data_IF_569013689683
#
_entry.id   IF_569013689683
#
_cell.length_a   1.000
_cell.length_b   1.000
_cell.length_c   1.000
_cell.angle_alpha   90.00
_cell.angle_beta   90.00
_cell.angle_gamma   90.00
#
_symmetry.space_group_name_H-M   'P 1'
#
loop_
_entity.id
_entity.type
_entity.pdbx_description
1 polymer ?
#
# COMPACT_ATOMS: atom_id res chain seq x y z
N UNK A 1 -6.01 -16.51 -17.77
CA UNK A 1 -6.70 -16.07 -16.76
C UNK A 1 -5.28 -15.85 -16.01
N UNK A 2 -4.27 -14.99 -15.73
CA UNK A 2 -3.28 -14.96 -14.52
C UNK A 2 -3.45 -13.52 -14.70
N UNK A 3 -3.84 -12.22 -14.22
CA UNK A 3 -4.30 -11.34 -14.21
C UNK A 3 -4.45 -10.49 -12.53
N UNK A 4 -5.21 -11.47 -11.74
CA UNK A 4 -6.05 -11.62 -10.45
C UNK A 4 -5.21 -11.47 -9.58
N UNK A 5 -4.20 -12.76 -9.43
CA UNK A 5 -3.18 -13.00 -8.65
C UNK A 5 -2.05 -12.33 -7.71
N UNK A 6 -1.28 -11.41 -9.00
CA UNK A 6 -0.73 -9.83 -8.54
C UNK A 6 -1.60 -9.00 -7.55
N UNK A 7 -2.14 -8.96 -8.05
CA UNK A 7 -3.10 -7.80 -7.52
C UNK A 7 -3.22 -7.72 -5.86
N UNK A 8 -3.75 -8.91 -5.55
CA UNK A 8 -3.94 -9.83 -4.32
C UNK A 8 -3.03 -10.05 -3.16
N UNK A 9 -1.54 -10.33 -4.12
CA UNK A 9 -0.60 -10.73 -3.07
C UNK A 9 -0.07 -9.18 -2.82
N UNK A 10 0.07 -8.11 -3.72
CA UNK A 10 0.82 -7.01 -3.32
C UNK A 10 0.38 -6.17 -2.43
N UNK A 11 -1.40 -6.31 -2.28
CA UNK A 11 -2.49 -5.68 -1.63
C UNK A 11 -1.89 -5.65 0.04
N UNK A 12 -1.21 -6.54 0.63
CA UNK A 12 -1.00 -6.91 1.92
C UNK A 12 -0.23 -5.89 3.24
N UNK A 13 -1.81 -5.19 3.39
CA UNK A 13 -1.33 -4.52 4.58
C UNK A 13 -0.94 -5.49 5.92
N UNK A 14 0.76 -5.43 6.04
CA UNK A 14 0.79 -6.42 6.81
C UNK A 14 1.46 -5.85 7.60
N UNK A 15 0.74 -5.42 8.99
CA UNK A 15 1.03 -4.92 10.17
C UNK A 15 2.34 -6.37 10.65
N UNK A 16 3.98 -5.23 11.00
CA UNK A 16 4.71 -5.98 11.51
C UNK A 16 5.37 -5.17 12.94
N UNK A 17 5.46 -6.18 13.73
CA UNK A 17 6.28 -5.76 14.87
C UNK A 17 7.87 -5.45 14.26
N UNK A 18 8.28 -4.48 14.79
CA UNK A 18 9.32 -4.20 14.85
C UNK A 18 10.57 -3.86 16.46
N UNK A 19 10.85 -4.80 17.41
CA UNK A 19 10.73 -5.00 18.50
C UNK A 19 9.28 -4.61 19.20
N UNK A 20 9.26 -3.14 19.97
CA UNK A 20 7.84 -3.18 20.36
C UNK A 20 7.55 -2.06 19.76
N UNK A 21 7.47 -1.68 18.87
CA UNK A 21 6.99 -0.65 17.54
C UNK A 21 6.42 -1.54 16.45
N UNK A 22 4.93 -1.34 16.03
CA UNK A 22 3.91 -1.64 15.42
C UNK A 22 3.95 -0.70 14.29
N UNK A 23 4.54 -1.51 13.32
CA UNK A 23 4.48 -0.71 11.61
C UNK A 23 3.79 -0.96 10.70
N UNK A 24 3.15 -0.65 9.88
CA UNK A 24 2.42 -0.90 8.46
C UNK A 24 2.60 -0.22 7.48
N UNK A 25 3.08 -1.36 6.53
CA UNK A 25 3.83 -1.01 4.93
C UNK A 25 2.35 -1.16 4.29
N UNK A 26 2.25 0.67 3.49
CA UNK A 26 1.76 0.45 1.94
C UNK A 26 2.42 0.13 0.93
N UNK A 27 2.17 -0.27 -0.16
CA UNK A 27 2.70 -0.59 -1.42
C UNK A 27 2.04 0.03 -2.50
N UNK A 28 2.34 0.10 -3.66
CA UNK A 28 2.28 0.58 -4.81
C UNK A 28 2.68 0.21 -6.05
N UNK A 29 2.26 -0.35 -6.93
CA UNK A 29 2.45 -1.28 -8.13
C UNK A 29 2.43 -0.56 -9.43
N UNK A 30 3.08 -0.61 -10.28
CA UNK A 30 3.16 -0.60 -11.53
C UNK A 30 3.07 -1.52 -12.85
N UNK A 31 2.62 -1.46 -14.08
CA UNK A 31 3.01 -2.67 -14.92
C UNK A 31 3.36 -1.96 -16.31
N UNK A 32 4.55 -2.40 -16.84
CA UNK A 32 4.82 -1.86 -18.56
C UNK A 32 4.61 -3.14 -19.03
N UNK A 33 4.05 -2.51 -20.13
CA UNK A 33 3.69 -0.54 -20.53
C UNK A 33 2.69 -0.47 -19.98
N UNK A 34 1.88 -0.55 -19.07
CA UNK A 34 0.43 0.03 -19.37
C UNK A 34 0.83 1.58 -18.59
N UNK A 35 1.58 1.40 -17.37
CA UNK A 35 1.66 2.10 -16.39
C UNK A 35 2.98 3.34 -17.01
N UNK A 36 3.44 3.16 -17.94
CA UNK A 36 4.81 3.85 -18.59
C UNK A 36 5.52 3.20 -19.48
N UNK A 37 6.46 3.80 -19.95
CA UNK A 37 7.67 3.27 -21.31
C UNK A 37 8.66 3.81 -20.63
N UNK A 38 9.32 4.50 -19.24
CA UNK A 38 10.26 4.27 -19.05
C UNK A 38 10.38 3.98 -17.54
N UNK A 39 11.56 4.04 -16.96
CA UNK A 39 11.13 3.62 -15.41
C UNK A 39 11.17 4.35 -14.51
N UNK A 40 11.39 5.68 -14.69
CA UNK A 40 10.95 6.73 -14.07
C UNK A 40 9.06 7.01 -14.13
N UNK A 41 8.72 6.94 -15.12
CA UNK A 41 7.34 6.58 -15.35
C UNK A 41 6.40 5.83 -14.63
N UNK A 42 6.89 4.36 -14.57
CA UNK A 42 6.30 3.32 -13.81
C UNK A 42 6.96 3.74 -11.72
N UNK A 43 8.09 3.96 -11.62
CA UNK A 43 7.84 4.14 -10.61
C UNK A 43 7.50 5.48 -9.81
N UNK A 44 7.02 6.34 -11.16
CA UNK A 44 6.17 7.83 -10.05
C UNK A 44 4.08 7.09 -10.39
N UNK A 45 4.05 5.77 -11.09
CA UNK A 45 2.50 5.58 -11.12
C UNK A 45 2.59 4.58 -9.77
N UNK A 46 3.87 3.84 -9.51
CA UNK A 46 3.74 3.03 -8.02
C UNK A 46 3.70 3.82 -6.82
N UNK A 47 4.58 5.21 -6.76
CA UNK A 47 4.21 5.79 -5.65
C UNK A 47 3.00 6.42 -5.53
N UNK A 48 2.96 7.05 -6.61
CA UNK A 48 1.03 7.60 -6.40
C UNK A 48 0.11 6.78 -5.71
N UNK A 49 -0.11 5.37 -6.39
CA UNK A 49 -0.78 4.34 -5.54
C UNK A 49 -0.19 4.14 -4.53
N UNK A 50 0.72 4.16 -3.91
CA UNK A 50 1.08 3.81 -2.84
C UNK A 50 0.79 4.75 -1.64
N UNK A 51 0.75 6.04 -2.33
CA UNK A 51 0.51 7.42 -1.49
C UNK A 51 -0.85 7.45 -1.66
N UNK A 52 -2.05 6.48 -2.03
CA UNK A 52 -3.22 6.59 -2.47
C UNK A 52 -3.67 5.68 -1.29
N UNK A 53 -3.39 4.56 -1.21
CA UNK A 53 -3.55 3.64 0.08
C UNK A 53 -2.74 3.61 1.16
N UNK A 54 -1.75 4.65 1.41
CA UNK A 54 -1.22 5.67 2.37
C UNK A 54 -2.74 6.04 3.02
N UNK A 55 -3.08 7.18 2.57
CA UNK A 55 -4.37 8.47 2.39
C UNK A 55 -5.58 7.60 3.03
N UNK A 56 -5.81 6.29 2.03
CA UNK A 56 -7.26 5.27 2.32
C UNK A 56 -7.05 4.92 3.83
N UNK A 57 -5.79 4.47 4.26
CA UNK A 57 -5.61 3.55 5.33
C UNK A 57 -5.81 4.84 6.71
N UNK A 58 -5.20 5.86 6.55
CA UNK A 58 -5.64 6.90 7.53
C UNK A 58 -6.41 7.62 8.02
N UNK A 59 -7.44 6.99 6.60
CA UNK A 59 -9.34 7.56 6.89
C UNK A 59 -10.18 6.56 7.76
N UNK A 60 -9.21 4.91 7.34
CA UNK A 60 -9.77 3.95 8.00
C UNK A 60 -9.85 4.04 9.54
N UNK A 61 -8.22 4.18 9.98
CA UNK A 61 -7.53 4.23 10.82
C UNK A 61 -7.77 5.63 12.34
N UNK A 62 -9.03 6.60 11.55
CA UNK A 62 -9.06 7.47 12.20
C UNK A 62 -10.30 7.09 13.18
N UNK A 63 -10.84 6.11 13.02
CA UNK A 63 -12.03 5.04 14.03
C UNK A 63 -11.43 4.77 14.85
N UNK A 64 -10.04 4.01 15.10
CA UNK A 64 -9.38 2.94 16.01
C UNK A 64 -8.25 3.49 17.11
N UNK A 65 -8.35 4.87 16.55
CA UNK A 65 -7.87 5.14 18.25
C UNK A 65 -8.72 5.66 19.00
N UNK A 66 -9.63 5.41 19.19
CA UNK A 66 -10.82 5.92 20.38
C UNK A 66 -11.02 4.03 21.49
N UNK A 67 -10.35 3.23 20.77
CA UNK A 67 -10.16 2.05 21.55
C UNK A 67 -9.64 1.43 21.86
N UNK A 68 -8.49 1.60 21.96
CA UNK A 68 -7.37 1.04 22.92
C UNK A 68 -6.81 1.41 23.95
N UNK A 69 -7.85 2.48 24.57
CA UNK A 69 -7.13 3.09 26.66
C UNK A 69 -8.60 3.34 26.81
N UNK A 70 -8.69 1.71 27.42
CA UNK A 70 -9.40 1.68 29.11
C UNK A 70 -9.56 0.27 28.79
#
# INVERSE_FOLDING_TARGET
MTLIKLRRELGIAKRVRVGSVAVSASMGSARFPQDGSTYTELVDAADRRMYGEKARRREEHSFTLAGDIC
#
